data_IF_200695855990
#
_entry.id   IF_200695855990
#
_cell.length_a   1.000
_cell.length_b   1.000
_cell.length_c   1.000
_cell.angle_alpha   90.00
_cell.angle_beta   90.00
_cell.angle_gamma   90.00
#
_symmetry.space_group_name_H-M   'P 1'
#
loop_
_entity.id
_entity.type
_entity.pdbx_description
1 polymer ?
#
# COMPACT_ATOMS: atom_id res chain seq x y z
N UNK A 1 -18.73 44.85 -12.12
CA UNK A 1 -19.70 43.38 -11.85
C UNK A 1 -20.23 43.27 -13.33
N UNK A 2 -20.18 42.49 -14.40
CA UNK A 2 -21.01 42.13 -15.90
C UNK A 2 -22.24 41.31 -15.40
N UNK A 3 -23.38 41.99 -15.19
CA UNK A 3 -24.61 41.23 -15.15
C UNK A 3 -24.64 40.08 -16.05
N UNK A 4 -24.64 39.46 -15.97
CA UNK A 4 -25.71 37.84 -16.77
C UNK A 4 -26.83 38.36 -17.01
N UNK A 5 -27.76 39.12 -16.62
CA UNK A 5 -28.90 39.93 -17.11
C UNK A 5 -28.71 40.14 -18.90
N UNK A 6 -27.28 40.87 -19.14
CA UNK A 6 -27.18 41.18 -20.49
C UNK A 6 -26.27 40.62 -21.43
N UNK A 7 -26.87 39.12 -21.42
CA UNK A 7 -26.02 38.13 -22.11
C UNK A 7 -27.27 38.08 -23.31
N UNK A 8 -27.07 38.37 -24.54
CA UNK A 8 -28.27 38.16 -25.97
C UNK A 8 -27.70 36.68 -25.96
N UNK A 9 -29.62 36.62 -26.65
CA UNK A 9 -29.84 35.13 -27.06
C UNK A 9 -29.46 34.59 -27.88
N UNK A 10 -28.48 33.43 -27.27
CA UNK A 10 -27.76 32.55 -27.60
C UNK A 10 -26.06 32.66 -26.96
N UNK A 11 -25.95 33.45 -26.38
CA UNK A 11 -24.63 33.29 -25.72
C UNK A 11 -24.79 32.71 -24.82
N UNK A 12 -23.18 32.03 -24.42
CA UNK A 12 -22.74 30.99 -23.10
C UNK A 12 -22.11 31.37 -22.43
N UNK A 13 -21.94 31.89 -21.06
CA UNK A 13 -21.09 32.43 -20.38
C UNK A 13 -20.46 31.23 -19.44
N UNK A 14 -19.04 30.69 -19.23
CA UNK A 14 -18.62 29.72 -18.90
C UNK A 14 -17.29 30.19 -17.45
N UNK A 15 -17.79 30.18 -16.45
CA UNK A 15 -16.57 30.39 -15.71
C UNK A 15 -16.62 29.20 -14.85
N UNK A 16 -15.28 28.76 -14.55
CA UNK A 16 -14.95 27.56 -14.37
C UNK A 16 -13.36 28.05 -13.19
N UNK A 17 -14.35 27.84 -11.37
CA UNK A 17 -13.29 28.10 -10.50
C UNK A 17 -12.26 26.88 -9.88
N UNK A 18 -11.09 26.58 -9.79
CA UNK A 18 -10.79 25.48 -9.78
C UNK A 18 -11.36 24.02 -9.85
N UNK A 19 -11.86 22.88 -9.31
CA UNK A 19 -12.90 22.24 -10.02
C UNK A 19 -14.41 22.04 -10.33
N UNK A 20 -15.00 23.56 -10.04
CA UNK A 20 -16.38 23.78 -10.22
C UNK A 20 -16.79 24.83 -11.36
N UNK A 21 -16.81 24.00 -12.10
CA UNK A 21 -17.26 24.81 -13.53
C UNK A 21 -19.21 25.11 -14.07
N UNK A 22 -19.20 26.80 -13.97
CA UNK A 22 -20.43 27.35 -14.32
C UNK A 22 -20.92 27.27 -15.88
N UNK A 23 -22.03 26.89 -16.28
CA UNK A 23 -22.26 26.94 -17.31
C UNK A 23 -23.69 27.67 -17.28
N UNK A 24 -23.75 29.20 -17.92
CA UNK A 24 -24.93 29.94 -17.90
C UNK A 24 -25.41 30.04 -19.39
N UNK A 25 -26.51 29.90 -19.78
CA UNK A 25 -27.12 29.73 -21.12
C UNK A 25 -28.97 30.37 -20.91
N UNK A 26 -28.68 31.69 -21.95
CA UNK A 26 -29.79 32.21 -22.14
C UNK A 26 -30.86 31.43 -23.32
N UNK A 27 -32.02 30.84 -23.08
CA UNK A 27 -32.41 30.40 -24.39
C UNK A 27 -34.10 30.93 -24.13
N UNK A 28 -34.54 31.54 -25.38
CA UNK A 28 -35.92 32.07 -25.31
C UNK A 28 -36.69 33.30 -24.21
N UNK A 29 -35.48 33.88 -23.51
CA UNK A 29 -35.68 34.62 -22.51
C UNK A 29 -35.29 33.79 -20.85
N UNK A 30 -35.21 32.53 -20.66
CA UNK A 30 -34.97 32.06 -19.86
C UNK A 30 -33.22 31.14 -19.71
N UNK A 31 -32.82 31.59 -18.55
CA UNK A 31 -31.47 31.56 -17.93
C UNK A 31 -30.85 29.48 -17.64
N UNK A 32 -30.47 28.92 -18.06
CA UNK A 32 -30.50 27.68 -17.67
C UNK A 32 -29.28 28.41 -17.09
N UNK A 33 -28.16 27.28 -15.58
CA UNK A 33 -27.31 27.64 -14.96
C UNK A 33 -26.72 25.97 -14.67
N UNK A 34 -25.83 25.23 -15.20
CA UNK A 34 -25.64 24.09 -15.29
C UNK A 34 -24.03 24.06 -14.04
N UNK A 35 -23.64 23.72 -13.26
CA UNK A 35 -23.03 23.37 -12.16
C UNK A 35 -22.78 21.80 -12.42
N UNK A 36 -21.06 21.85 -12.99
CA UNK A 36 -20.41 20.26 -12.45
C UNK A 36 -19.28 20.49 -11.68
N UNK A 37 -19.32 19.26 -10.81
CA UNK A 37 -18.10 19.97 -9.50
C UNK A 37 -17.40 18.34 -9.84
N UNK A 38 -15.85 17.77 -9.83
CA UNK A 38 -14.74 17.26 -9.78
C UNK A 38 -14.79 16.88 -8.18
N UNK A 39 -15.86 17.08 -7.03
CA UNK A 39 -15.71 16.60 -5.86
C UNK A 39 -15.63 15.21 -5.34
N UNK A 40 -16.66 14.46 -6.19
CA UNK A 40 -16.50 13.04 -5.82
C UNK A 40 -15.85 12.00 -6.75
N UNK A 41 -15.29 12.52 -7.83
CA UNK A 41 -14.08 11.37 -8.77
C UNK A 41 -12.70 11.68 -7.78
N UNK A 42 -12.73 12.79 -6.96
CA UNK A 42 -10.86 12.81 -6.72
C UNK A 42 -11.14 12.08 -5.18
N UNK A 43 -12.30 12.37 -4.54
CA UNK A 43 -12.78 11.85 -3.34
C UNK A 43 -12.35 9.97 -3.70
N UNK A 44 -12.88 9.42 -4.98
CA UNK A 44 -12.77 8.09 -4.85
C UNK A 44 -11.56 7.37 -5.39
N UNK A 45 -10.91 8.63 -6.03
CA UNK A 45 -9.32 8.40 -6.41
C UNK A 45 -8.40 8.46 -5.24
N UNK A 46 -8.98 9.23 -4.42
CA UNK A 46 -8.29 9.23 -2.94
C UNK A 46 -8.01 8.07 -2.27
N UNK A 47 -9.50 7.79 -2.22
CA UNK A 47 -9.99 6.28 -1.27
C UNK A 47 -9.21 5.16 -2.10
N UNK A 48 -9.23 5.30 -3.50
CA UNK A 48 -8.51 4.39 -4.10
C UNK A 48 -7.12 4.00 -3.72
N UNK A 49 -6.57 5.06 -3.81
CA UNK A 49 -5.12 5.17 -3.31
C UNK A 49 -4.68 4.78 -2.25
N UNK A 50 -5.51 5.25 -1.17
CA UNK A 50 -5.26 5.12 0.11
C UNK A 50 -5.28 3.13 0.32
N UNK A 51 -6.61 2.65 -0.27
CA UNK A 51 -6.73 1.23 0.10
C UNK A 51 -5.69 0.16 -0.99
N UNK A 52 -5.04 0.68 -1.83
CA UNK A 52 -4.08 -0.04 -3.15
C UNK A 52 -2.89 0.12 -1.76
N UNK A 53 -2.24 0.97 -0.92
CA UNK A 53 -1.38 1.17 -0.23
C UNK A 53 -1.40 0.57 0.76
N UNK A 54 -2.45 0.21 1.30
CA UNK A 54 -2.67 -0.62 2.51
C UNK A 54 -2.58 -1.90 2.17
N UNK A 55 -3.16 -2.74 0.88
CA UNK A 55 -3.37 -3.50 0.30
C UNK A 55 -2.09 -4.29 0.08
N UNK A 56 -1.18 -3.63 -1.11
CA UNK A 56 -0.45 -4.15 -1.12
C UNK A 56 1.18 -3.81 0.31
N UNK A 57 1.18 -2.65 1.05
CA UNK A 57 1.58 -3.21 2.20
C UNK A 57 1.21 -4.45 3.21
N UNK A 58 -0.32 -4.93 3.18
CA UNK A 58 -0.44 -6.61 3.52
C UNK A 58 0.15 -7.25 2.78
N UNK A 59 0.13 -7.48 1.73
CA UNK A 59 0.58 -8.52 0.60
C UNK A 59 1.95 -8.53 0.59
N UNK A 60 2.84 -7.62 0.71
CA UNK A 60 4.22 -7.77 1.50
C UNK A 60 4.32 -8.35 2.62
N UNK A 61 3.67 -7.57 3.57
CA UNK A 61 3.70 -8.56 4.79
C UNK A 61 4.02 -10.32 5.08
N UNK A 62 2.59 -10.50 4.61
CA UNK A 62 1.93 -11.88 4.08
C UNK A 62 3.09 -12.55 3.51
N UNK A 63 3.75 -12.18 2.37
CA UNK A 63 4.68 -12.51 1.54
C UNK A 63 5.99 -13.04 2.45
N UNK A 64 6.42 -11.40 3.28
CA UNK A 64 7.53 -11.72 4.06
C UNK A 64 7.23 -12.95 5.04
N UNK A 65 6.19 -13.08 5.96
CA UNK A 65 5.95 -14.27 6.36
C UNK A 65 5.97 -15.69 6.17
N UNK A 66 5.22 -15.76 4.82
CA UNK A 66 5.61 -17.32 4.11
C UNK A 66 6.69 -17.32 3.91
N UNK A 67 7.18 -16.21 3.69
CA UNK A 67 9.20 -16.77 2.94
C UNK A 67 9.86 -17.30 4.31
N UNK A 68 9.66 -16.19 5.50
CA UNK A 68 9.96 -16.67 6.89
C UNK A 68 9.93 -17.79 7.09
N UNK A 69 8.15 -18.55 6.94
CA UNK A 69 8.25 -19.92 7.39
C UNK A 69 9.20 -20.71 6.66
N UNK A 70 8.92 -20.56 5.44
CA UNK A 70 9.32 -21.71 4.68
C UNK A 70 11.23 -21.24 4.72
N UNK A 71 11.82 -20.76 4.67
CA UNK A 71 13.11 -20.46 5.78
C UNK A 71 13.54 -21.25 6.90
N UNK A 72 12.32 -20.97 7.61
CA UNK A 72 12.58 -22.19 8.96
C UNK A 72 12.31 -23.27 8.91
N UNK A 73 11.21 -23.52 8.11
CA UNK A 73 11.33 -24.92 7.30
C UNK A 73 12.07 -25.75 7.01
N UNK A 74 13.73 -24.98 6.96
CA UNK A 74 14.58 -25.56 7.15
C UNK A 74 15.27 -27.18 8.12
N UNK A 75 14.99 -28.29 7.98
CA UNK A 75 15.70 -28.76 9.30
C UNK A 75 16.45 -28.54 10.29
N UNK A 76 17.51 -27.89 9.59
CA UNK A 76 19.21 -27.72 9.67
C UNK A 76 19.11 -26.05 10.40
N UNK A 77 18.15 -25.16 10.31
CA UNK A 77 17.96 -24.15 11.06
C UNK A 77 17.44 -24.33 12.47
N UNK A 78 16.63 -25.50 12.83
CA UNK A 78 16.27 -25.76 13.92
C UNK A 78 17.04 -25.45 15.45
N UNK A 79 16.94 -24.07 15.94
CA UNK A 79 17.82 -23.99 17.12
C UNK A 79 17.76 -25.40 18.25
N UNK A 80 17.40 -26.06 18.15
CA UNK A 80 17.12 -27.73 19.30
C UNK A 80 18.28 -28.48 18.29
N UNK A 81 18.15 -28.69 17.33
CA UNK A 81 18.84 -29.82 16.87
C UNK A 81 20.25 -28.90 17.09
N UNK A 82 21.00 -27.77 16.81
CA UNK A 82 22.33 -27.47 16.52
C UNK A 82 22.66 -26.55 18.03
N UNK A 83 22.08 -27.26 18.94
CA UNK A 83 22.32 -26.99 20.08
C UNK A 83 22.78 -28.62 20.38
N UNK A 84 21.80 -29.26 20.17
CA UNK A 84 22.38 -30.70 20.43
C UNK A 84 23.60 -31.63 19.78
N UNK A 85 23.90 -31.29 18.18
CA UNK A 85 24.74 -31.40 18.24
C UNK A 85 25.68 -30.82 18.62
N UNK A 86 26.12 -29.52 18.87
CA UNK A 86 26.82 -29.40 19.79
C UNK A 86 27.46 -29.50 21.01
N UNK A 87 26.32 -30.30 21.87
CA UNK A 87 26.56 -31.08 23.26
C UNK A 87 26.94 -32.28 22.54
N UNK A 88 27.08 -33.13 21.63
CA UNK A 88 27.38 -34.79 21.33
C UNK A 88 28.82 -34.16 20.61
N UNK A 89 29.03 -33.16 20.16
CA UNK A 89 30.42 -32.72 19.39
C UNK A 89 31.53 -32.79 20.80
N UNK A 90 30.96 -31.58 21.68
CA UNK A 90 31.53 -31.83 22.80
C UNK A 90 31.84 -32.65 23.78
N UNK A 91 30.92 -33.81 23.99
CA UNK A 91 31.39 -34.65 24.08
C UNK A 91 32.58 -35.56 24.05
N UNK A 92 31.93 -35.85 22.66
CA UNK A 92 32.85 -36.45 21.91
C UNK A 92 34.44 -36.30 22.03
N UNK A 93 35.00 -34.85 21.83
CA UNK A 93 35.97 -33.71 22.14
C UNK A 93 36.25 -34.19 23.34
N UNK A 94 35.70 -34.24 24.49
CA UNK A 94 36.66 -34.46 26.02
C UNK A 94 36.68 -36.04 26.19
N UNK A 95 35.77 -36.87 25.77
CA UNK A 95 35.96 -38.26 25.83
C UNK A 95 36.93 -38.48 25.13
N UNK A 96 37.52 -38.71 23.42
CA UNK A 96 38.77 -38.72 22.72
C UNK A 96 40.00 -37.79 23.65
N UNK A 97 39.95 -36.65 23.99
CA UNK A 97 41.34 -36.10 24.85
C UNK A 97 41.37 -36.93 26.21
N UNK A 98 40.47 -37.18 27.01
CA UNK A 98 40.85 -38.09 28.03
C UNK A 98 41.49 -39.44 27.75
N UNK A 99 40.79 -40.41 27.20
CA UNK A 99 41.29 -41.63 26.16
C UNK A 99 42.48 -41.20 25.93
N UNK A 100 42.76 -40.55 24.97
CA UNK A 100 44.22 -39.95 24.61
C UNK A 100 45.46 -39.54 25.31
N UNK A 101 45.20 -39.15 26.61
CA UNK A 101 45.60 -38.81 27.83
C UNK A 101 45.86 -39.85 28.79
N UNK A 102 45.05 -41.01 29.00
CA UNK A 102 45.72 -42.03 29.40
C UNK A 102 46.87 -43.29 28.63
N UNK A 103 46.67 -42.82 27.25
CA UNK A 103 47.27 -43.80 26.28
C UNK A 103 48.84 -43.07 26.79
N UNK A 104 49.13 -42.32 27.15
CA UNK A 104 49.99 -41.22 26.81
C UNK A 104 50.87 -41.04 28.81
#
# INVERSE_FOLDING_TARGET
>A
MDSLLKLPEGAVFRESKDRAHIEAKQKGGVIYITGTCDSLQRQVEYYEALYHTARDALEQKQNELIQERQKRSDPLADPILIYVLGIVSGVLVTITFNLKKKEK
#
